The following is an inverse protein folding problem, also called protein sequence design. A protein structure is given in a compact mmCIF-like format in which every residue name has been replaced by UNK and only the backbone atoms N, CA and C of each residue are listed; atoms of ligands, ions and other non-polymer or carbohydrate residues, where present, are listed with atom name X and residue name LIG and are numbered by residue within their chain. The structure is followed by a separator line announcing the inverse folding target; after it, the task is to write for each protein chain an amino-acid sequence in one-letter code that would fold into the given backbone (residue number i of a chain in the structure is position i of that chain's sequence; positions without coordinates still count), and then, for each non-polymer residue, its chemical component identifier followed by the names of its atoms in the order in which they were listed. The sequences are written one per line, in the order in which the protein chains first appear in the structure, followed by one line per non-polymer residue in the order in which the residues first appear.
data_IF_688031326096
#
_entry.id   IF_688031326096
#
_cell.length_a   1.000
_cell.length_b   1.000
_cell.length_c   1.000
_cell.angle_alpha   90.00
_cell.angle_beta   90.00
_cell.angle_gamma   90.00
#
_symmetry.space_group_name_H-M   'P 1'
#
loop_
_entity.id
_entity.type
_entity.pdbx_description
1 polymer ?
#
# COMPACT_ATOMS: atom_id res chain seq x y z
N UNK A 1 -1.38 10.20 8.36
CA UNK A 1 -0.17 9.17 8.10
C UNK A 1 -0.86 8.55 6.83
N UNK A 2 -0.01 7.49 6.19
CA UNK A 2 -0.27 6.84 5.13
C UNK A 2 -0.19 5.41 4.67
N UNK A 3 -1.37 5.10 4.54
CA UNK A 3 -1.27 3.35 4.05
C UNK A 3 -1.45 3.13 2.45
N UNK A 4 -0.16 1.70 2.41
CA UNK A 4 0.03 1.56 1.26
C UNK A 4 -0.89 -0.09 1.15
N UNK A 5 -1.21 0.09 0.30
CA UNK A 5 -2.62 -1.12 0.46
C UNK A 5 -2.14 -1.76 -0.85
N UNK A 6 -2.98 -3.56 -0.69
CA UNK A 6 -2.53 -4.58 -1.91
C UNK A 6 -3.76 -5.64 -2.22
N UNK A 7 -4.31 -5.66 -3.17
CA UNK A 7 -5.32 -6.08 -3.46
C UNK A 7 -4.81 -7.74 -4.22
N UNK A 8 -4.75 -8.69 -3.48
CA UNK A 8 -4.19 -10.28 -4.03
C UNK A 8 -5.35 -10.82 -4.71
N UNK A 9 -6.49 -9.98 -4.72
CA UNK A 9 -7.49 -10.81 -5.73
C UNK A 9 -8.26 -12.10 -5.20
N UNK A 10 -8.54 -11.95 -3.67
CA UNK A 10 -8.70 -13.06 -2.96
C UNK A 10 -10.79 -12.56 -2.55
N UNK A 11 -11.27 -11.89 -3.17
CA UNK A 11 -12.25 -10.86 -2.97
C UNK A 11 -12.49 -10.32 -1.75
N UNK A 12 -11.30 -10.21 -1.14
CA UNK A 12 -11.08 -9.41 0.22
C UNK A 12 -10.95 -7.92 -0.09
N UNK A 13 -10.66 -7.60 -1.57
CA UNK A 13 -10.29 -5.94 -1.64
C UNK A 13 -9.20 -5.52 -1.50
N UNK A 14 -8.92 -4.76 -1.25
CA UNK A 14 -7.99 -3.73 -0.71
C UNK A 14 -7.25 -3.89 0.75
N UNK A 15 -6.08 -4.67 0.87
CA UNK A 15 -5.46 -4.47 2.38
C UNK A 15 -4.21 -4.52 2.77
N UNK A 16 -4.56 -3.39 3.89
CA UNK A 16 -3.86 -2.88 4.44
C UNK A 16 -2.40 -3.30 4.82
N UNK A 17 -1.30 -3.00 3.96
CA UNK A 17 0.01 -3.99 4.24
C UNK A 17 1.27 -2.77 4.96
N UNK A 18 1.41 -1.78 5.33
CA UNK A 18 1.89 -0.78 6.11
C UNK A 18 1.69 0.49 5.98
N UNK A 19 1.76 1.10 6.92
CA UNK A 19 1.35 2.30 7.62
C UNK A 19 2.37 3.21 7.96
N UNK A 20 2.95 4.48 6.92
CA UNK A 20 4.04 4.68 7.27
C UNK A 20 3.36 6.85 7.67
N UNK A 21 4.25 7.35 8.15
CA UNK A 21 3.96 8.58 8.84
C UNK A 21 3.97 9.49 8.11
N UNK A 22 4.92 9.66 6.94
CA UNK A 22 5.17 10.55 5.85
C UNK A 22 4.67 10.06 4.66
N UNK A 23 4.70 10.90 3.38
CA UNK A 23 3.89 10.96 2.09
C UNK A 23 5.25 10.15 1.37
N UNK A 24 6.24 10.54 1.76
CA UNK A 24 7.60 10.27 1.03
C UNK A 24 7.68 8.88 1.55
N UNK A 25 7.89 8.22 2.60
CA UNK A 25 8.21 6.96 3.15
C UNK A 25 7.19 6.01 2.42
N UNK A 26 5.69 6.98 2.79
CA UNK A 26 4.70 5.49 1.32
C UNK A 26 4.83 5.42 -0.29
N UNK A 27 5.73 6.71 -0.09
CA UNK A 27 5.71 6.30 -2.10
C UNK A 27 6.73 5.41 -2.32
N UNK A 28 7.78 5.13 -0.93
CA UNK A 28 9.07 4.26 -1.30
C UNK A 28 8.48 2.75 -0.99
N UNK A 29 7.63 2.35 -0.20
CA UNK A 29 6.54 1.16 -0.04
C UNK A 29 6.16 0.99 -0.88
N UNK A 30 5.10 1.92 -1.16
CA UNK A 30 4.38 1.59 -2.88
C UNK A 30 5.37 1.19 -4.23
N UNK A 31 6.44 1.92 -4.61
CA UNK A 31 7.54 1.39 -5.37
C UNK A 31 7.50 -0.06 -5.54
N UNK A 32 8.21 -0.35 -3.83
CA UNK A 32 8.68 -1.45 -3.82
C UNK A 32 7.89 -2.37 -3.85
N UNK A 33 6.47 -2.52 -3.42
CA UNK A 33 5.17 -3.59 -3.37
C UNK A 33 5.84 -3.64 -5.16
N UNK A 34 5.25 -2.15 -5.57
CA UNK A 34 4.71 -2.01 -6.93
C UNK A 34 6.01 -3.06 -8.10
N UNK A 35 7.68 -2.83 -7.77
CA UNK A 35 8.18 -4.16 -8.19
C UNK A 35 8.56 -5.07 -7.88
N UNK A 36 7.99 -5.52 -6.45
CA UNK A 36 8.42 -7.00 -6.16
C UNK A 36 6.98 -7.84 -5.85
N UNK A 37 6.07 -7.26 -6.27
CA UNK A 37 4.69 -7.98 -6.20
C UNK A 37 3.92 -7.62 -7.59
N UNK A 38 3.40 -8.77 -7.63
CA UNK A 38 2.44 -9.13 -9.09
C UNK A 38 1.28 -8.23 -8.95
N UNK A 39 0.48 -8.08 -8.12
CA UNK A 39 -0.61 -7.82 -7.53
C UNK A 39 -0.67 -6.20 -7.62
N UNK A 40 -1.96 -5.90 -7.97
CA UNK A 40 -1.86 -3.99 -8.18
C UNK A 40 -1.86 -2.98 -6.52
N UNK A 41 -1.31 -2.09 -6.45
CA UNK A 41 -0.95 -1.95 -5.29
C UNK A 41 -1.26 -0.19 -5.21
N UNK A 42 -1.44 0.48 -3.93
CA UNK A 42 -1.97 1.71 -4.14
C UNK A 42 -1.88 2.11 -2.52
N UNK A 43 -1.46 3.85 -2.49
CA UNK A 43 -1.50 4.21 -1.17
C UNK A 43 -2.65 5.81 -1.28
N UNK A 44 -3.07 5.37 0.03
CA UNK A 44 -4.39 5.98 0.39
C UNK A 44 -3.78 7.24 1.98
N UNK A 45 -4.93 7.95 2.01
CA UNK A 45 -4.41 8.85 3.35
C UNK A 45 -4.99 7.79 4.30
N UNK A 46 -4.22 7.32 5.52
CA UNK A 46 -5.10 6.65 6.38
C UNK A 46 -5.80 7.81 7.90
N UNK A 47 -7.00 7.28 7.90
CA UNK A 47 -7.36 7.71 9.04
C UNK A 47 -7.20 6.78 10.47
N UNK A 48 -6.16 6.74 10.81
CA UNK A 48 -6.50 5.74 12.03
C UNK A 48 -7.04 6.05 13.48
#
# INVERSE_FOLDING_TARGET
MWVVQVNYGYGHGWEDECVESTRAEALQRLKEYRENCQYPARMKRYRG
#
